data_IF_847712223387
#
_entry.id   IF_847712223387
#
_cell.length_a   1.000
_cell.length_b   1.000
_cell.length_c   1.000
_cell.angle_alpha   90.00
_cell.angle_beta   90.00
_cell.angle_gamma   90.00
#
_symmetry.space_group_name_H-M   'P 1'
#
loop_
_entity.id
_entity.type
_entity.pdbx_description
1 polymer ?
#
# COMPACT_ATOMS: atom_id res chain seq x y z
N UNK A 1 -4.80 -7.15 9.07
CA UNK A 1 -6.14 -6.73 8.79
C UNK A 1 -7.18 -7.44 8.75
N UNK A 2 -8.48 -6.55 9.74
CA UNK A 2 -9.27 -7.22 9.63
C UNK A 2 -10.25 -6.45 8.52
N UNK A 3 -11.20 -7.00 7.50
CA UNK A 3 -11.97 -6.32 6.60
C UNK A 3 -13.47 -6.54 6.70
N UNK A 4 -13.96 -5.40 6.72
CA UNK A 4 -15.68 -5.72 6.63
C UNK A 4 -16.37 -7.08 5.58
N UNK A 5 -17.18 -7.05 5.95
CA UNK A 5 -17.91 -8.53 4.84
C UNK A 5 -17.97 -7.94 3.44
N UNK A 6 -18.37 -7.05 3.37
CA UNK A 6 -18.87 -6.45 1.91
C UNK A 6 -17.62 -6.07 1.31
N UNK A 7 -16.26 -5.67 2.15
CA UNK A 7 -15.01 -5.44 1.36
C UNK A 7 -14.16 -6.60 1.40
N UNK A 8 -14.24 -7.80 2.08
CA UNK A 8 -13.87 -8.43 1.71
C UNK A 8 -14.21 -9.69 0.48
N UNK A 9 -15.70 -9.19 0.23
CA UNK A 9 -16.54 -9.65 -0.73
C UNK A 9 -16.36 -9.05 -2.22
N UNK A 10 -15.68 -7.91 -2.63
CA UNK A 10 -15.49 -7.11 -3.27
C UNK A 10 -13.92 -7.63 -3.93
N UNK A 11 -13.07 -8.09 -2.60
CA UNK A 11 -12.04 -8.66 -3.41
C UNK A 11 -12.24 -9.68 -3.98
N UNK A 12 -12.70 -10.42 -2.77
CA UNK A 12 -12.96 -11.97 -3.45
C UNK A 12 -13.66 -12.04 -4.80
N UNK A 13 -14.36 -11.25 -5.64
CA UNK A 13 -15.00 -10.78 -6.54
C UNK A 13 -13.99 -10.37 -7.80
N UNK A 14 -12.66 -9.72 -7.34
CA UNK A 14 -11.64 -9.26 -8.13
C UNK A 14 -10.82 -10.63 -8.52
N UNK A 15 -10.52 -11.51 -7.47
CA UNK A 15 -10.32 -12.89 -7.42
C UNK A 15 -10.86 -13.53 -8.89
N UNK A 16 -12.40 -13.63 -8.34
CA UNK A 16 -13.07 -14.93 -9.58
C UNK A 16 -12.91 -14.08 -10.77
N UNK A 17 -13.28 -12.59 -10.67
CA UNK A 17 -12.98 -12.44 -11.99
C UNK A 17 -11.72 -12.34 -12.71
N UNK A 18 -10.78 -12.51 -12.07
CA UNK A 18 -9.30 -12.68 -12.43
C UNK A 18 -9.03 -13.79 -13.03
N UNK A 19 -9.52 -15.37 -12.26
CA UNK A 19 -9.88 -16.44 -12.66
C UNK A 19 -10.80 -17.02 -13.99
N UNK A 20 -11.55 -16.33 -14.00
CA UNK A 20 -12.68 -16.26 -15.11
C UNK A 20 -11.65 -15.96 -16.54
N UNK A 21 -11.39 -15.16 -16.44
CA UNK A 21 -10.86 -14.25 -17.24
C UNK A 21 -9.44 -15.32 -17.84
N UNK A 22 -8.31 -15.69 -17.33
CA UNK A 22 -7.63 -16.44 -17.52
C UNK A 22 -7.54 -18.31 -17.77
N UNK A 23 -9.34 -18.48 -17.52
CA UNK A 23 -9.89 -19.85 -18.36
C UNK A 23 -10.11 -19.43 -19.72
N UNK A 24 -10.69 -18.22 -19.55
CA UNK A 24 -11.23 -18.11 -20.84
C UNK A 24 -10.25 -17.38 -21.88
N UNK A 25 -8.83 -16.79 -21.46
CA UNK A 25 -7.78 -16.94 -22.38
C UNK A 25 -7.17 -17.93 -22.70
N UNK A 26 -7.18 -19.27 -21.43
CA UNK A 26 -6.51 -20.48 -21.89
C UNK A 26 -7.27 -21.03 -22.61
N UNK A 27 -8.65 -21.29 -22.89
CA UNK A 27 -9.73 -21.97 -23.45
C UNK A 27 -9.39 -21.29 -25.24
N UNK A 28 -9.35 -20.22 -25.21
CA UNK A 28 -9.19 -19.29 -26.55
C UNK A 28 -8.02 -20.07 -27.28
N UNK A 29 -6.77 -19.88 -25.97
CA UNK A 29 -5.41 -20.70 -27.09
C UNK A 29 -5.31 -21.85 -27.28
N UNK A 30 -6.25 -22.67 -26.42
CA UNK A 30 -6.57 -24.28 -26.92
C UNK A 30 -7.35 -24.48 -28.17
N UNK A 31 -8.07 -23.47 -28.52
CA UNK A 31 -9.45 -23.42 -29.57
C UNK A 31 -8.00 -23.05 -30.78
N UNK A 32 -7.32 -22.35 -30.73
CA UNK A 32 -6.77 -21.65 -32.06
C UNK A 32 -5.35 -22.36 -32.10
N UNK A 33 -4.99 -23.39 -30.75
CA UNK A 33 -4.15 -24.31 -31.20
C UNK A 33 -4.56 -25.80 -31.71
N UNK A 34 -6.10 -26.23 -31.31
CA UNK A 34 -6.69 -27.30 -31.95
C UNK A 34 -7.28 -27.23 -33.39
N UNK A 35 -7.55 -25.94 -33.91
CA UNK A 35 -7.81 -25.51 -35.31
C UNK A 35 -6.16 -25.32 -36.27
N UNK A 36 -4.87 -25.06 -35.60
CA UNK A 36 -3.99 -25.19 -36.51
C UNK A 36 -2.85 -26.37 -36.39
N UNK A 37 -3.47 -27.16 -35.37
CA UNK A 37 -2.95 -28.25 -35.09
C UNK A 37 -3.10 -29.11 -34.24
N UNK A 38 -4.62 -30.10 -35.34
CA UNK A 38 -5.25 -30.65 -35.06
C UNK A 38 -5.05 -31.99 -34.43
N UNK A 39 -3.77 -32.04 -34.48
CA UNK A 39 -3.23 -33.72 -33.97
C UNK A 39 -3.31 -33.26 -31.85
N UNK A 40 -2.49 -32.11 -31.70
CA UNK A 40 -2.89 -32.00 -30.29
C UNK A 40 -4.14 -31.61 -29.70
N UNK A 41 -5.38 -32.21 -30.72
CA UNK A 41 -6.39 -32.26 -29.54
C UNK A 41 -6.45 -34.20 -29.74
N UNK A 42 -5.84 -35.09 -30.47
CA UNK A 42 -5.50 -36.15 -30.44
C UNK A 42 -4.70 -36.93 -29.05
N UNK A 43 -3.89 -35.88 -28.99
CA UNK A 43 -2.49 -36.01 -27.89
C UNK A 43 -3.17 -35.70 -26.74
N UNK A 44 -4.06 -34.49 -26.15
CA UNK A 44 -4.81 -34.43 -25.36
C UNK A 44 -5.40 -35.36 -24.79
N UNK A 45 -6.49 -35.79 -25.65
CA UNK A 45 -7.60 -37.18 -25.83
C UNK A 45 -6.78 -38.36 -25.06
N UNK A 46 -5.33 -38.59 -25.67
CA UNK A 46 -4.82 -39.82 -25.66
C UNK A 46 -3.80 -39.70 -24.18
N UNK A 47 -3.50 -38.50 -23.63
CA UNK A 47 -3.26 -38.38 -22.40
C UNK A 47 -4.37 -38.16 -21.30
N UNK A 48 -5.83 -38.25 -21.94
CA UNK A 48 -6.27 -37.89 -20.74
C UNK A 48 -6.68 -39.93 -20.59
N UNK A 49 -6.95 -40.43 -21.68
CA UNK A 49 -7.09 -41.95 -21.81
C UNK A 49 -6.62 -42.44 -20.72
N UNK A 50 -5.06 -42.33 -20.67
CA UNK A 50 -3.98 -42.91 -19.84
C UNK A 50 -3.78 -42.31 -18.89
N UNK A 51 -4.10 -40.82 -18.55
CA UNK A 51 -4.37 -40.77 -16.86
C UNK A 51 -5.46 -41.38 -16.17
N UNK A 52 -6.41 -41.29 -16.94
CA UNK A 52 -7.39 -42.81 -15.94
C UNK A 52 -7.14 -43.82 -15.79
N UNK A 53 -6.60 -44.22 -16.95
CA UNK A 53 -6.15 -46.08 -16.70
C UNK A 53 -4.93 -45.88 -15.67
N UNK A 54 -4.08 -44.83 -15.78
CA UNK A 54 -3.08 -44.94 -14.74
C UNK A 54 -3.76 -44.24 -12.97
N UNK A 55 -5.03 -44.02 -12.96
CA UNK A 55 -5.68 -44.01 -11.65
C UNK A 55 -6.21 -45.19 -11.58
N UNK A 56 -6.67 -45.75 -12.25
CA UNK A 56 -7.61 -46.74 -11.43
C UNK A 56 -6.37 -48.18 -11.88
N UNK A 57 -4.79 -48.04 -12.09
CA UNK A 57 -4.22 -48.94 -11.69
C UNK A 57 -3.58 -48.79 -10.32
N UNK A 58 -3.26 -47.07 -9.73
CA UNK A 58 -2.74 -47.03 -8.64
C UNK A 58 -4.20 -47.71 -7.49
N UNK A 59 -5.24 -47.56 -7.93
CA UNK A 59 -6.44 -48.07 -7.12
C UNK A 59 -6.49 -49.60 -7.17
N UNK A 60 -6.18 -50.10 -7.77
CA UNK A 60 -5.77 -51.41 -7.94
C UNK A 60 -4.42 -52.13 -7.20
N UNK A 61 -3.38 -51.15 -6.65
CA UNK A 61 -2.03 -51.49 -6.74
C UNK A 61 -1.39 -51.95 -7.26
N UNK A 62 -1.33 -51.98 -9.16
CA UNK A 62 -0.65 -52.31 -9.54
C UNK A 62 0.46 -51.54 -10.07
N UNK A 63 1.67 -51.49 -9.13
CA UNK A 63 2.86 -50.78 -9.60
C UNK A 63 3.62 -51.23 -10.99
N UNK A 64 3.74 -52.27 -11.17
CA UNK A 64 4.39 -52.28 -12.66
C UNK A 64 3.36 -51.25 -14.01
N UNK A 65 1.96 -51.91 -13.87
CA UNK A 65 1.07 -50.74 -14.75
C UNK A 65 1.47 -48.92 -14.66
N UNK A 66 1.74 -48.77 -13.44
CA UNK A 66 1.54 -47.59 -13.20
C UNK A 66 3.36 -46.72 -13.93
N UNK A 67 4.10 -47.68 -14.00
CA UNK A 67 5.54 -47.22 -14.44
C UNK A 67 5.49 -47.00 -16.15
N UNK A 68 4.78 -48.25 -16.58
CA UNK A 68 4.45 -47.60 -18.24
C UNK A 68 3.95 -46.86 -18.98
N UNK A 69 2.31 -46.89 -17.48
CA UNK A 69 2.01 -45.36 -17.82
C UNK A 69 2.37 -44.02 -18.24
N UNK A 70 3.01 -43.72 -16.68
CA UNK A 70 3.86 -42.66 -16.80
C UNK A 70 4.93 -42.74 -17.92
N UNK A 71 5.77 -43.59 -18.21
CA UNK A 71 6.33 -43.40 -19.57
C UNK A 71 5.65 -43.23 -20.71
N UNK A 72 4.22 -43.38 -21.37
CA UNK A 72 3.40 -42.79 -22.23
C UNK A 72 3.11 -42.10 -22.16
N UNK A 73 2.38 -41.20 -21.14
CA UNK A 73 2.21 -39.93 -20.50
C UNK A 73 3.25 -38.93 -20.95
N UNK A 74 4.97 -39.35 -20.40
CA UNK A 74 5.79 -38.16 -20.87
C UNK A 74 5.82 -38.41 -22.26
N UNK A 75 6.00 -39.23 -23.43
CA UNK A 75 6.09 -39.63 -24.27
C UNK A 75 5.25 -38.55 -24.78
N UNK A 76 3.62 -38.64 -24.63
CA UNK A 76 3.25 -37.70 -25.37
C UNK A 76 3.29 -35.83 -25.21
N UNK A 77 3.43 -35.89 -23.72
CA UNK A 77 3.75 -34.72 -23.52
C UNK A 77 4.88 -33.67 -24.10
N UNK A 78 5.89 -34.87 -24.17
CA UNK A 78 7.06 -34.59 -24.91
C UNK A 78 6.86 -34.22 -26.74
N UNK A 79 5.64 -35.00 -27.25
CA UNK A 79 5.46 -34.60 -28.37
C UNK A 79 4.71 -33.60 -28.46
N UNK A 80 3.46 -33.16 -27.85
CA UNK A 80 2.69 -32.10 -27.37
C UNK A 80 3.84 -30.80 -27.45
N UNK A 81 4.77 -30.61 -26.77
CA UNK A 81 5.54 -29.56 -26.45
C UNK A 81 6.52 -29.23 -27.67
N UNK A 82 6.94 -30.53 -28.58
CA UNK A 82 7.36 -30.18 -29.75
C UNK A 82 6.72 -29.65 -30.69
N UNK A 83 5.35 -30.02 -30.92
CA UNK A 83 4.64 -29.63 -31.98
C UNK A 83 4.29 -27.83 -31.36
N UNK A 84 3.93 -27.22 -30.63
CA UNK A 84 3.30 -26.42 -29.99
C UNK A 84 4.84 -25.34 -30.83
N UNK A 85 6.37 -25.91 -30.17
CA UNK A 85 7.51 -25.20 -30.60
C UNK A 85 7.86 -25.39 -32.06
N UNK A 86 7.23 -26.16 -33.14
CA UNK A 86 7.60 -26.54 -34.55
C UNK A 86 6.43 -25.11 -34.46
N UNK A 87 5.49 -24.69 -34.07
CA UNK A 87 4.60 -23.72 -34.85
C UNK A 87 4.48 -22.54 -34.46
N UNK A 88 5.57 -22.25 -33.72
CA UNK A 88 6.25 -21.25 -32.95
C UNK A 88 5.42 -20.75 -31.46
N UNK A 89 4.87 -21.23 -31.31
CA UNK A 89 3.92 -21.25 -29.53
C UNK A 89 5.18 -21.84 -28.48
N UNK A 90 5.03 -20.94 -27.57
CA UNK A 90 5.79 -21.43 -26.32
C UNK A 90 5.13 -22.92 -25.23
N UNK A 91 6.09 -23.39 -24.94
CA UNK A 91 5.67 -24.99 -24.17
C UNK A 91 4.41 -24.72 -23.09
N UNK A 92 4.36 -23.69 -22.80
CA UNK A 92 3.18 -23.72 -21.63
C UNK A 92 2.17 -22.76 -21.99
N UNK A 93 2.07 -22.90 -23.76
CA UNK A 93 0.49 -21.72 -24.31
C UNK A 93 -0.54 -22.43 -23.76
N UNK A 94 -0.64 -23.75 -23.51
CA UNK A 94 -2.36 -24.44 -23.33
C UNK A 94 -2.27 -24.27 -21.49
N UNK A 95 -1.16 -24.35 -21.12
CA UNK A 95 -1.63 -24.20 -19.47
C UNK A 95 -1.89 -22.59 -18.88
N UNK A 96 -2.76 -22.80 -17.99
CA UNK A 96 -3.33 -21.88 -17.68
C UNK A 96 -2.41 -20.32 -16.46
N UNK A 97 -2.26 -19.89 -16.89
CA UNK A 97 -1.50 -18.88 -16.26
C UNK A 97 -1.88 -17.65 -14.81
N UNK A 98 -1.41 -16.95 -14.45
CA UNK A 98 -2.16 -16.87 -13.27
C UNK A 98 -1.49 -15.07 -12.91
N UNK A 99 -2.05 -14.31 -12.64
CA UNK A 99 -1.74 -12.99 -12.19
C UNK A 99 -0.17 -12.82 -11.24
N UNK A 100 -0.88 -13.96 -10.08
CA UNK A 100 -0.31 -13.83 -8.55
C UNK A 100 0.17 -15.77 -8.94
N UNK A 101 1.63 -16.02 -8.98
CA UNK A 101 2.04 -17.60 -9.28
C UNK A 101 1.45 -18.41 -7.77
N UNK A 102 1.96 -17.71 -6.69
CA UNK A 102 2.12 -17.97 -5.56
C UNK A 102 0.74 -18.68 -4.95
N UNK A 103 -0.26 -17.78 -5.27
CA UNK A 103 -1.82 -18.36 -4.90
C UNK A 103 -2.48 -19.11 -5.79
N UNK A 104 -2.14 -18.81 -6.66
CA UNK A 104 -2.83 -18.78 -8.42
C UNK A 104 -4.13 -18.02 -8.32
N UNK A 105 -4.27 -16.94 -7.93
CA UNK A 105 -5.34 -15.62 -7.87
C UNK A 105 -6.62 -16.42 -7.15
N UNK A 106 -6.33 -17.39 -5.71
CA UNK A 106 -7.18 -17.50 -4.69
C UNK A 106 -7.43 -16.61 -3.70
N UNK A 107 -5.93 -15.56 -3.63
CA UNK A 107 -6.24 -14.78 -2.59
C UNK A 107 -4.84 -15.70 -1.87
N UNK A 108 -5.05 -16.92 -1.38
CA UNK A 108 -4.99 -17.68 -0.63
C UNK A 108 -3.75 -19.04 -0.49
N UNK A 109 -2.73 -18.66 0.29
CA UNK A 109 -1.72 -20.11 -0.04
C UNK A 109 -2.06 -21.40 0.90
N UNK A 110 -2.23 -22.03 0.89
CA UNK A 110 -2.39 -23.59 1.38
C UNK A 110 -3.95 -23.31 1.79
N UNK A 111 -5.21 -22.67 1.15
CA UNK A 111 -6.24 -22.15 1.26
C UNK A 111 -6.67 -21.93 3.15
N UNK A 112 -5.38 -21.00 3.29
CA UNK A 112 -6.01 -20.75 4.62
C UNK A 112 -4.54 -19.79 4.81
N UNK A 113 -3.88 -19.30 4.59
CA UNK A 113 -2.82 -18.16 4.76
C UNK A 113 -2.89 -17.12 3.70
N UNK A 114 -3.44 -16.03 4.20
CA UNK A 114 -3.53 -14.83 2.90
C UNK A 114 -2.18 -14.46 2.59
N UNK A 115 -2.57 -14.55 1.14
CA UNK A 115 -1.18 -14.09 0.34
C UNK A 115 -0.66 -12.58 0.21
N UNK A 116 0.29 -12.34 0.26
CA UNK A 116 0.84 -11.10 0.05
C UNK A 116 -0.15 -10.23 -1.16
N UNK A 117 -0.60 -10.90 -2.56
CA UNK A 117 -1.52 -10.09 -3.24
C UNK A 117 -2.63 -9.71 -2.81
N UNK A 118 -3.33 -10.60 -1.93
CA UNK A 118 -4.56 -10.43 -1.18
C UNK A 118 -4.60 -8.94 0.01
N UNK A 119 -3.35 -9.11 0.60
CA UNK A 119 -3.15 -8.15 1.82
C UNK A 119 -2.81 -6.75 0.16
N UNK A 120 -2.16 -6.74 -0.64
CA UNK A 120 -2.20 -5.43 -1.27
C UNK A 120 -3.64 -5.24 -2.13
N UNK A 121 -4.32 -5.87 -2.45
CA UNK A 121 -5.84 -5.99 -2.64
C UNK A 121 -6.57 -5.01 -1.70
N UNK A 122 -6.84 -5.70 -0.52
CA UNK A 122 -7.19 -4.86 0.70
C UNK A 122 -6.54 -3.65 0.78
N UNK A 123 -5.49 -3.21 0.89
CA UNK A 123 -4.96 -1.93 1.05
C UNK A 123 -5.23 -1.21 -0.47
N UNK A 124 -5.87 -1.63 -1.43
CA UNK A 124 -6.10 -0.89 -2.69
C UNK A 124 -7.51 -0.65 -2.48
N UNK A 125 -8.22 -1.71 -1.76
CA UNK A 125 -9.80 -0.98 -1.72
C UNK A 125 -10.11 0.30 -0.81
N UNK A 126 -8.85 -0.18 0.50
CA UNK A 126 -8.99 0.89 1.66
C UNK A 126 -8.54 2.51 1.25
N UNK A 127 -7.63 2.42 0.19
CA UNK A 127 -7.14 3.22 -0.25
C UNK A 127 -8.31 3.88 -1.20
N UNK A 128 -8.86 3.17 -2.07
CA UNK A 128 -9.64 3.84 -3.35
C UNK A 128 -10.93 4.55 -2.11
N UNK A 129 -11.31 3.70 -0.87
CA UNK A 129 -12.39 4.40 -0.48
C UNK A 129 -11.94 5.62 0.24
N UNK A 130 -11.00 6.41 0.33
CA UNK A 130 -10.36 7.11 1.60
C UNK A 130 -10.28 8.55 0.05
N UNK A 131 -10.53 8.44 -0.69
CA UNK A 131 -10.01 9.72 -1.80
C UNK A 131 -8.21 10.39 -1.43
N UNK A 132 -7.72 9.31 -0.88
CA UNK A 132 -6.17 9.84 -0.76
C UNK A 132 -5.55 9.57 -2.26
N UNK A 133 -6.07 8.30 -2.74
CA UNK A 133 -5.59 8.11 -3.96
C UNK A 133 -4.96 8.87 -5.42
N UNK A 134 -5.94 10.10 -5.64
CA UNK A 134 -5.86 11.11 -6.41
C UNK A 134 -4.50 11.80 -5.82
N UNK A 135 -4.30 12.30 -4.92
CA UNK A 135 -3.51 12.93 -4.15
C UNK A 135 -2.14 12.64 -4.27
N UNK A 136 -2.25 11.09 -3.87
CA UNK A 136 -0.55 10.37 -3.88
C UNK A 136 -0.09 9.94 -5.31
N UNK A 137 -0.85 10.18 -6.29
CA UNK A 137 -0.82 9.65 -7.47
C UNK A 137 -0.09 11.47 -8.01
N UNK A 138 -0.48 12.32 -7.76
CA UNK A 138 0.36 13.84 -8.03
C UNK A 138 1.82 13.97 -7.48
N UNK A 139 1.43 13.47 -6.18
CA UNK A 139 2.68 13.80 -4.74
C UNK A 139 3.48 12.76 -4.84
N UNK A 140 4.86 12.73 -5.09
CA UNK A 140 5.88 11.76 -5.06
C UNK A 140 7.19 12.49 -5.07
N UNK A 141 8.55 11.89 -4.78
CA UNK A 141 9.51 12.46 -3.85
C UNK A 141 10.13 13.13 -5.95
N UNK A 142 9.64 12.72 -6.69
CA UNK A 142 10.46 13.29 -8.08
C UNK A 142 9.99 14.84 -8.32
N UNK A 143 8.61 15.33 -7.55
CA UNK A 143 7.87 16.56 -7.41
C UNK A 143 8.40 17.23 -6.58
N UNK A 144 9.25 16.66 -5.50
CA UNK A 144 9.80 17.39 -4.27
C UNK A 144 11.03 18.57 -4.72
N UNK A 145 10.32 20.18 -5.24
CA UNK A 145 11.50 20.47 -5.64
C UNK A 145 12.16 21.79 -3.96
N UNK A 146 13.47 21.56 -4.05
CA UNK A 146 14.58 22.36 -3.00
C UNK A 146 14.23 23.82 -3.42
N UNK A 147 13.51 24.51 -4.67
CA UNK A 147 13.55 25.68 -5.53
C UNK A 147 12.64 26.38 -4.18
N UNK A 148 12.15 26.26 -4.08
CA UNK A 148 11.10 26.63 -2.97
C UNK A 148 11.39 26.45 -1.42
N UNK A 149 12.57 26.33 -1.34
CA UNK A 149 13.26 26.71 0.33
C UNK A 149 14.50 28.10 -0.15
N UNK A 150 14.49 28.79 0.74
CA UNK A 150 15.25 30.17 1.08
C UNK A 150 16.89 29.19 1.45
N UNK A 151 17.94 29.82 0.51
CA UNK A 151 19.17 29.62 1.31
C UNK A 151 20.09 30.23 2.18
N UNK A 152 19.34 32.10 2.85
CA UNK A 152 19.21 32.77 3.23
C UNK A 152 18.77 32.69 4.93
N UNK A 153 17.33 32.09 4.85
CA UNK A 153 16.85 31.37 5.92
C UNK A 153 17.04 30.86 7.19
N UNK A 154 17.88 30.76 8.00
CA UNK A 154 17.91 29.91 8.97
C UNK A 154 16.65 29.53 10.24
N UNK A 155 16.70 28.33 10.16
CA UNK A 155 15.71 28.09 11.33
C UNK A 155 15.59 28.46 12.56
N UNK A 156 15.03 28.82 13.57
CA UNK A 156 15.30 29.11 14.99
C UNK A 156 15.44 27.97 15.76
N UNK A 157 16.95 27.94 15.96
CA UNK A 157 17.56 27.02 17.29
C UNK A 157 18.35 25.75 16.27
N UNK A 158 18.74 25.85 15.23
CA UNK A 158 19.53 25.21 13.93
C UNK A 158 20.38 25.96 13.35
N UNK A 159 21.93 25.74 13.45
CA UNK A 159 22.51 26.44 12.29
C UNK A 159 22.16 26.33 10.90
N UNK A 160 21.31 25.11 10.67
CA UNK A 160 20.65 24.72 9.11
C UNK A 160 19.70 26.37 8.43
N UNK A 161 20.30 25.89 7.17
CA UNK A 161 19.12 26.71 5.75
C UNK A 161 18.00 26.11 5.84
N UNK A 162 16.57 26.63 5.42
CA UNK A 162 15.50 26.17 5.24
C UNK A 162 16.13 25.45 4.33
N UNK A 163 16.62 25.23 3.25
CA UNK A 163 16.76 24.53 2.41
C UNK A 163 17.83 23.18 2.99
N UNK A 164 18.63 23.28 3.08
CA UNK A 164 18.98 22.32 4.05
C UNK A 164 18.53 21.61 5.10
N UNK A 165 17.74 22.07 5.84
CA UNK A 165 16.83 21.02 6.36
C UNK A 165 15.59 20.54 5.50
N UNK A 166 14.83 21.03 4.45
CA UNK A 166 14.07 20.49 3.50
C UNK A 166 14.70 18.94 3.00
N UNK A 167 15.94 19.76 2.28
CA UNK A 167 17.02 18.36 1.85
C UNK A 167 17.25 17.21 2.89
N UNK A 168 17.50 17.61 4.32
CA UNK A 168 17.19 16.98 5.15
C UNK A 168 16.42 15.70 5.46
N UNK A 169 15.09 16.37 5.88
CA UNK A 169 13.85 15.63 5.44
C UNK A 169 13.29 14.51 4.57
N UNK A 170 14.00 15.24 3.34
CA UNK A 170 13.66 14.34 1.79
C UNK A 170 14.75 13.30 1.67
N UNK A 171 15.70 13.18 2.61
CA UNK A 171 16.79 12.02 2.29
C UNK A 171 16.63 11.22 3.32
N UNK A 172 16.19 11.70 4.54
CA UNK A 172 15.76 10.65 5.47
C UNK A 172 14.50 10.00 5.13
N UNK A 173 13.45 10.95 4.49
CA UNK A 173 12.15 10.36 3.90
C UNK A 173 12.29 9.30 3.22
N UNK A 174 13.28 9.66 2.00
CA UNK A 174 13.73 7.99 1.20
C UNK A 174 14.77 6.89 1.78
N UNK A 175 15.80 7.21 2.66
CA UNK A 175 16.53 6.62 3.47
C UNK A 175 14.87 5.53 4.02
N UNK A 176 14.47 6.27 5.37
CA UNK A 176 13.10 5.43 5.71
C UNK A 176 12.93 4.62 4.66
N UNK A 177 12.07 4.71 3.46
CA UNK A 177 11.25 3.89 2.29
C UNK A 177 12.30 2.72 2.10
N UNK A 178 13.54 3.20 1.63
CA UNK A 178 14.49 2.44 1.61
C UNK A 178 14.92 1.20 2.04
N UNK A 179 14.90 1.25 3.31
CA UNK A 179 15.29 0.97 4.70
C UNK A 179 13.49 0.27 5.23
N UNK A 180 12.68 0.44 4.70
CA UNK A 180 11.70 -0.11 5.38
C UNK A 180 11.11 -1.72 5.22
N UNK A 181 10.68 -2.49 6.38
CA UNK A 181 10.94 -3.90 6.17
C UNK A 181 11.89 -4.41 6.60
N UNK A 182 13.13 -3.83 6.63
CA UNK A 182 14.74 -4.37 7.10
C UNK A 182 14.56 -3.80 8.18
N UNK A 183 14.17 -2.74 8.88
CA UNK A 183 14.84 -2.17 9.86
C UNK A 183 13.21 -1.40 10.45
N UNK A 184 13.61 -1.59 11.64
CA UNK A 184 12.30 -0.30 12.62
C UNK A 184 12.75 0.54 12.95
N UNK A 185 12.23 2.06 12.46
CA UNK A 185 12.43 3.37 12.64
C UNK A 185 10.78 3.88 12.35
N UNK A 186 10.79 4.99 13.66
CA UNK A 186 9.52 6.07 13.54
C UNK A 186 10.46 7.04 13.08
N UNK A 187 9.56 8.13 12.40
CA UNK A 187 10.21 9.55 11.83
C UNK A 187 8.77 10.35 13.09
N UNK A 188 9.59 11.62 13.40
CA UNK A 188 8.82 12.56 13.97
C UNK A 188 9.58 13.97 13.25
N UNK A 189 8.52 14.45 12.56
CA UNK A 189 8.40 15.36 11.86
C UNK A 189 7.92 17.20 12.25
N UNK A 190 8.57 17.76 12.56
CA UNK A 190 8.14 19.12 13.34
C UNK A 190 8.17 20.21 12.17
N UNK A 191 7.37 21.76 12.24
CA UNK A 191 7.68 22.86 11.59
C UNK A 191 6.54 23.81 11.34
N UNK A 192 6.62 24.73 10.58
CA UNK A 192 5.54 25.68 10.31
C UNK A 192 4.75 25.12 9.20
N UNK A 193 3.40 25.38 9.34
CA UNK A 193 1.98 25.14 8.39
C UNK A 193 2.66 25.45 6.35
N UNK A 194 2.44 24.61 6.02
CA UNK A 194 2.93 25.45 4.68
C UNK A 194 4.18 24.53 3.79
N UNK A 195 5.05 24.14 5.14
CA UNK A 195 6.29 23.69 5.10
C UNK A 195 6.75 22.17 3.98
N UNK A 196 5.65 21.45 3.12
CA UNK A 196 6.14 20.30 2.83
C UNK A 196 6.07 19.30 3.53
N UNK A 197 5.49 18.98 4.75
CA UNK A 197 5.38 18.13 5.67
C UNK A 197 4.47 16.99 5.16
N UNK A 198 2.92 17.57 5.07
CA UNK A 198 2.27 16.52 4.23
C UNK A 198 2.62 15.77 2.98
N UNK A 199 3.03 16.65 1.98
CA UNK A 199 3.87 16.43 0.99
C UNK A 199 4.77 15.06 0.80
N UNK A 200 5.48 15.03 2.02
CA UNK A 200 6.62 13.92 2.10
C UNK A 200 5.94 12.82 2.98
N UNK A 201 4.94 13.24 3.49
CA UNK A 201 4.22 11.91 4.13
C UNK A 201 3.13 11.13 3.02
N UNK A 202 2.83 11.94 1.98
CA UNK A 202 2.19 11.68 0.90
C UNK A 202 3.17 11.02 -0.07
N UNK A 203 4.30 11.32 -0.29
CA UNK A 203 5.66 10.57 -0.73
C UNK A 203 6.14 8.77 -0.18
N UNK A 204 5.90 9.20 1.24
CA UNK A 204 6.31 7.83 1.35
C UNK A 204 5.17 6.81 1.26
N UNK A 205 4.06 7.32 2.04
CA UNK A 205 2.90 6.39 1.54
C UNK A 205 2.90 6.09 0.32
N UNK A 206 3.03 6.43 -0.41
CA UNK A 206 3.19 6.36 -1.75
C UNK A 206 3.74 5.15 -2.57
N UNK A 207 5.15 4.86 -1.66
CA UNK A 207 6.41 4.38 -1.94
C UNK A 207 6.53 3.11 -1.34
N UNK A 208 6.00 2.99 -0.32
CA UNK A 208 5.38 1.72 0.52
C UNK A 208 4.39 1.44 0.17
N UNK A 209 3.13 2.17 -0.21
CA UNK A 209 2.03 1.12 -1.04
C UNK A 209 1.99 0.29 -2.45
N UNK A 210 2.94 0.81 -2.75
CA UNK A 210 3.51 0.29 -4.48
C UNK A 210 4.31 -1.15 -4.12
N UNK A 211 5.22 -0.61 -3.36
CA UNK A 211 6.01 -1.84 -2.13
C UNK A 211 4.62 -2.74 -1.40
N UNK A 212 3.71 -2.89 -1.74
CA UNK A 212 2.80 -3.54 -1.10
C UNK A 212 2.61 -3.74 0.40
N UNK A 213 3.58 -2.73 1.47
CA UNK A 213 2.88 -2.30 2.52
C UNK A 213 1.25 -1.91 3.01
N UNK A 214 1.02 -2.56 3.67
CA UNK A 214 0.04 -1.65 4.51
C UNK A 214 0.38 -0.30 4.92
N UNK A 215 -0.20 0.72 4.38
CA UNK A 215 -0.06 2.00 4.71
C UNK A 215 -1.36 2.80 5.45
N UNK A 216 -1.63 2.80 6.62
CA UNK A 216 -2.86 3.93 7.40
C UNK A 216 -2.37 5.22 7.59
N UNK A 217 -3.05 6.26 6.69
CA UNK A 217 -3.16 7.68 6.64
C UNK A 217 -4.11 8.72 7.66
N UNK A 218 -3.90 9.23 8.72
CA UNK A 218 -5.00 9.67 9.96
C UNK A 218 -4.40 11.04 10.07
N UNK A 219 -5.49 11.96 9.83
CA UNK A 219 -5.34 13.46 10.38
C UNK A 219 -5.47 13.06 12.08
N UNK A 220 -4.82 13.37 12.71
CA UNK A 220 -4.93 13.51 14.25
C UNK A 220 -6.63 13.76 14.35
N UNK A 221 -7.08 14.48 14.58
CA UNK A 221 -8.73 14.57 14.16
C UNK A 221 -9.00 13.36 14.07
N UNK A 222 -9.25 12.56 12.79
CA UNK A 222 -9.89 11.32 12.32
C UNK A 222 -9.49 10.14 13.35
N UNK A 223 -8.26 10.12 13.63
CA UNK A 223 -7.48 8.92 14.49
C UNK A 223 -8.06 9.35 15.81
N UNK A 224 -8.36 10.53 16.63
CA UNK A 224 -9.10 10.65 17.72
C UNK A 224 -10.74 9.74 17.99
N UNK A 225 -11.23 10.73 16.68
CA UNK A 225 -12.31 9.98 16.51
C UNK A 225 -12.91 9.32 16.41
N UNK A 226 -11.81 7.96 16.06
CA UNK A 226 -11.70 7.12 15.58
C UNK A 226 -11.76 6.12 17.43
N UNK A 227 -10.90 6.87 18.25
CA UNK A 227 -10.52 6.40 19.31
C UNK A 227 -11.97 6.44 19.95
N UNK A 228 -12.86 7.37 19.80
CA UNK A 228 -13.69 7.59 20.80
C UNK A 228 -15.02 6.65 20.29
N UNK A 229 -15.06 6.86 19.05
CA UNK A 229 -16.26 5.13 18.25
C UNK A 229 -15.97 4.59 18.86
N UNK A 230 -14.66 4.05 18.64
CA UNK A 230 -14.33 2.55 19.39
C UNK A 230 -14.55 2.41 20.78
N UNK A 231 -14.40 3.48 21.73
CA UNK A 231 -14.86 3.59 23.29
C UNK A 231 -16.16 3.71 23.52
N UNK A 232 -16.70 4.35 22.64
CA UNK A 232 -18.34 4.77 23.11
C UNK A 232 -18.97 4.26 22.50
N UNK A 233 -19.05 3.40 21.04
CA UNK A 233 -19.92 2.74 19.91
C UNK A 233 -19.52 1.44 20.10
N UNK A 234 -20.41 0.73 19.87
CA UNK A 234 -20.48 -0.67 19.57
C UNK A 234 -20.78 -1.20 18.55
N UNK A 235 -20.15 -0.45 17.85
CA UNK A 235 -19.97 -0.67 16.03
C UNK A 235 -18.41 -1.78 15.96
N UNK A 236 -18.74 -2.49 15.18
CA UNK A 236 -18.25 -3.46 14.23
C UNK A 236 -17.36 -3.07 13.80
N UNK A 237 -17.36 -1.94 12.81
CA UNK A 237 -16.67 -0.99 12.11
C UNK A 237 -15.56 -0.28 12.67
N UNK A 238 -15.86 0.09 14.36
CA UNK A 238 -14.85 1.01 14.82
C UNK A 238 -14.02 0.31 15.39
N UNK A 239 -14.36 -1.35 15.97
CA UNK A 239 -13.48 -2.18 15.84
C UNK A 239 -12.71 -2.66 15.15
N UNK A 240 -12.89 -2.78 13.99
CA UNK A 240 -12.39 -3.45 12.74
C UNK A 240 -11.14 -2.18 12.48
N UNK A 241 -11.74 -1.32 12.54
CA UNK A 241 -10.78 0.43 11.90
C UNK A 241 -9.58 0.30 13.02
N UNK A 242 -9.95 0.22 14.81
CA UNK A 242 -9.44 0.54 15.95
C UNK A 242 -8.08 -0.73 15.54
N UNK A 243 -8.32 -2.08 15.46
CA UNK A 243 -7.29 -3.11 15.15
C UNK A 243 -6.51 -3.17 14.04
N UNK A 244 -6.92 -2.28 12.65
CA UNK A 244 -6.18 -2.10 11.75
C UNK A 244 -5.12 -1.34 11.87
N UNK A 245 -5.09 0.07 13.05
CA UNK A 245 -3.90 1.02 13.35
C UNK A 245 -2.94 -0.07 14.32
N UNK A 246 -3.33 -1.31 14.98
CA UNK A 246 -2.42 -1.81 15.22
C UNK A 246 -1.35 -2.55 14.49
N UNK A 247 -2.39 -3.21 13.59
CA UNK A 247 -1.74 -4.29 12.40
C UNK A 247 -1.23 -4.01 10.91
N UNK A 248 -1.37 -2.38 10.91
CA UNK A 248 -0.82 -1.65 9.98
C UNK A 248 0.82 -1.78 9.76
N UNK A 249 1.43 -1.78 8.93
CA UNK A 249 2.97 -1.46 8.64
C UNK A 249 3.58 -0.29 8.97
N UNK A 250 2.92 0.58 8.08
CA UNK A 250 2.95 2.31 8.59
C UNK A 250 1.90 2.67 9.10
N UNK A 251 1.57 3.50 9.98
CA UNK A 251 0.88 4.32 10.49
C UNK A 251 1.35 5.88 10.61
N UNK A 252 0.85 6.95 9.58
CA UNK A 252 0.71 8.15 9.50
C UNK A 252 0.05 9.11 10.72
N UNK A 253 0.47 9.53 11.15
CA UNK A 253 -0.67 10.48 12.15
C UNK A 253 -0.15 12.19 11.54
N UNK A 254 -1.22 13.12 10.87
CA UNK A 254 -0.63 14.25 10.43
C UNK A 254 -1.73 14.94 11.26
N UNK A 255 -0.76 16.30 11.09
CA UNK A 255 -1.43 17.95 12.05
C UNK A 255 -1.71 17.63 13.59
N UNK A 256 -0.81 16.89 14.14
CA UNK A 256 -0.98 16.41 15.76
C UNK A 256 -0.50 17.81 16.03
N UNK A 257 -1.48 17.79 16.79
CA UNK A 257 -1.72 19.68 18.07
C UNK A 257 -2.28 20.77 17.65
N UNK A 258 -3.21 20.40 16.69
CA UNK A 258 -4.28 21.69 16.12
C UNK A 258 -6.11 20.90 16.83
N UNK A 259 -5.33 20.11 17.67
CA UNK A 259 -7.03 19.19 18.32
C UNK A 259 -6.60 20.14 20.04
N UNK A 260 -8.03 20.09 20.32
CA UNK A 260 -7.82 20.32 21.72
C UNK A 260 -7.64 19.09 22.76
N UNK A 261 -6.34 19.47 23.05
CA UNK A 261 -5.58 18.45 24.06
C UNK A 261 -6.52 18.38 25.33
N UNK A 262 -6.84 16.89 25.49
CA UNK A 262 -7.73 16.25 26.49
C UNK A 262 -6.59 14.93 27.48
N UNK A 263 -7.01 14.82 28.44
CA UNK A 263 -6.27 13.56 28.72
C UNK A 263 -6.68 12.22 28.62
N UNK A 264 -7.88 12.14 27.92
CA UNK A 264 -8.25 11.52 26.80
C UNK A 264 -7.40 11.18 25.10
N UNK A 265 -7.34 11.82 24.81
CA UNK A 265 -6.52 12.18 23.75
C UNK A 265 -5.08 11.58 24.14
N UNK A 266 -4.45 12.40 24.89
CA UNK A 266 -2.91 12.16 25.50
C UNK A 266 -2.62 10.84 25.93
N UNK A 267 -3.94 9.96 26.41
CA UNK A 267 -3.86 8.47 26.62
C UNK A 267 -3.80 7.81 25.58
N UNK A 268 -4.90 7.91 24.82
CA UNK A 268 -5.38 7.09 23.57
C UNK A 268 -3.89 6.63 22.43
N UNK A 269 -3.41 8.43 22.30
CA UNK A 269 -2.06 8.10 21.50
C UNK A 269 -0.68 7.33 22.11
N UNK A 270 -0.70 7.73 23.15
CA UNK A 270 0.45 6.94 24.19
C UNK A 270 -0.20 5.60 23.64
N UNK A 271 -0.96 5.25 24.27
CA UNK A 271 -1.23 3.34 24.05
C UNK A 271 -1.04 3.01 22.58
N UNK A 272 -1.32 3.84 21.31
CA UNK A 272 -1.28 3.63 20.38
C UNK A 272 0.26 3.41 19.26
N UNK A 273 1.03 4.42 20.49
CA UNK A 273 2.18 3.92 19.99
C UNK A 273 3.19 3.28 20.24
N UNK A 274 2.88 3.13 21.78
CA UNK A 274 3.92 2.35 22.68
C UNK A 274 3.72 0.59 22.53
N UNK A 275 2.14 0.45 22.00
CA UNK A 275 1.99 -1.11 21.29
C UNK A 275 2.33 -1.30 20.13
N UNK A 276 2.23 -0.38 19.01
CA UNK A 276 3.21 -0.45 17.78
C UNK A 276 4.23 -0.22 17.83
N UNK A 277 5.16 0.27 19.00
CA UNK A 277 6.36 0.06 19.01
C UNK A 277 6.66 -1.38 19.49
N UNK A 278 5.76 -1.87 20.52
CA UNK A 278 6.20 -3.49 20.50
C UNK A 278 5.77 -4.38 20.13
N UNK A 279 5.20 -4.04 18.93
CA UNK A 279 5.28 -4.86 17.57
C UNK A 279 5.83 -4.70 16.73
N UNK A 280 6.90 -3.81 16.90
CA UNK A 280 7.94 -3.07 15.53
C UNK A 280 6.97 -2.85 14.28
N UNK A 281 5.92 -1.82 14.67
CA UNK A 281 5.24 -1.40 13.56
C UNK A 281 5.51 0.31 13.56
N UNK A 282 5.98 0.98 12.33
CA UNK A 282 6.57 1.76 12.42
C UNK A 282 5.47 2.52 12.12
N UNK A 283 5.78 4.42 12.68
CA UNK A 283 5.01 5.40 13.02
C UNK A 283 5.64 6.58 12.12
N UNK A 284 4.51 7.02 11.46
CA UNK A 284 5.62 8.61 10.95
C UNK A 284 4.27 10.01 11.86
N UNK A 285 5.27 10.62 12.02
CA UNK A 285 3.74 12.15 13.18
C UNK A 285 4.42 12.99 12.71
N UNK A 286 3.65 13.94 12.36
CA UNK A 286 3.66 15.16 12.22
C UNK A 286 3.27 16.47 12.81
N UNK A 287 3.65 17.12 13.37
CA UNK A 287 3.34 18.43 14.16
C UNK A 287 3.20 19.48 13.65
N UNK A 288 2.02 20.38 13.90
CA UNK A 288 2.24 21.68 13.44
C UNK A 288 2.94 22.50 15.06
N UNK A 289 3.51 23.03 14.75
CA UNK A 289 4.02 23.84 15.64
C UNK A 289 5.90 24.06 16.11
N UNK A 290 5.82 25.19 16.86
CA UNK A 290 7.59 24.79 17.70
C UNK A 290 7.78 23.65 17.99
N UNK A 291 9.48 23.62 18.49
CA UNK A 291 10.02 22.44 19.00
C UNK A 291 9.62 22.29 20.63
N UNK A 292 9.05 23.19 20.80
CA UNK A 292 8.54 23.15 22.21
C UNK A 292 7.32 22.09 22.57
N UNK A 293 6.51 22.01 21.59
CA UNK A 293 5.07 21.61 21.29
C UNK A 293 6.03 19.96 21.33
N UNK A 294 6.26 19.36 19.63
CA UNK A 294 7.24 18.39 19.91
C UNK A 294 7.53 17.86 21.07
N UNK A 295 8.80 19.08 21.99
CA UNK A 295 9.37 18.20 23.31
C UNK A 295 8.48 17.67 24.21
N UNK A 296 7.13 19.08 24.42
CA UNK A 296 6.11 18.62 25.66
C UNK A 296 5.53 17.39 25.52
N UNK A 297 5.03 17.14 23.55
CA UNK A 297 4.97 15.76 23.22
C UNK A 297 5.51 14.57 23.96
N UNK A 298 7.38 14.93 23.60
CA UNK A 298 8.34 13.53 23.98
C UNK A 298 8.64 14.07 25.52
N UNK A 299 7.96 14.84 26.27
CA UNK A 299 8.52 14.72 28.06
C UNK A 299 7.07 14.18 28.25
N UNK A 300 6.09 14.64 28.09
CA UNK A 300 4.61 13.87 28.65
C UNK A 300 4.55 12.04 28.14
N UNK A 301 5.09 11.66 26.79
CA UNK A 301 4.65 10.24 26.34
C UNK A 301 5.85 9.35 27.00
N UNK A 302 6.90 10.17 27.83
CA UNK A 302 8.29 8.94 28.42
C UNK A 302 8.76 7.96 27.51
N UNK A 303 8.55 8.79 26.27
CA UNK A 303 9.00 7.43 24.98
C UNK A 303 10.73 7.08 25.69
N UNK A 304 11.12 6.02 24.76
CA UNK A 304 12.36 5.64 25.34
C UNK A 304 13.01 6.09 23.98
N UNK A 305 13.94 7.10 23.61
CA UNK A 305 14.32 7.99 23.08
C UNK A 305 14.94 7.47 21.93
N UNK A 306 15.41 5.77 22.60
CA UNK A 306 16.43 5.25 21.51
C UNK A 306 15.27 4.55 19.56
N UNK A 307 14.38 5.13 19.83
CA UNK A 307 13.41 4.30 18.81
C UNK A 307 12.78 5.36 18.16
N UNK A 308 13.13 6.51 18.16
CA UNK A 308 12.59 7.95 17.93
C UNK A 308 14.01 8.30 16.78
N UNK A 309 13.89 8.67 16.04
CA UNK A 309 14.60 9.23 14.86
C UNK A 309 13.99 11.15 14.45
N UNK A 310 14.64 11.91 15.63
CA UNK A 310 14.08 13.26 15.12
C UNK A 310 14.44 13.77 13.82
N UNK A 311 13.98 13.81 13.36
CA UNK A 311 14.76 14.43 12.03
C UNK A 311 13.50 15.41 11.47
N UNK A 312 14.52 16.94 11.52
CA UNK A 312 14.55 17.81 10.71
C UNK A 312 13.39 19.25 11.14
N UNK A 313 13.72 19.46 11.50
CA UNK A 313 13.08 21.32 11.87
C UNK A 313 12.86 21.94 10.48
N UNK A 314 11.77 21.91 10.09
CA UNK A 314 11.21 23.27 8.79
C UNK A 314 10.90 24.22 9.50
N UNK A 315 11.38 25.35 9.13
CA UNK A 315 10.99 26.13 9.93
C UNK A 315 10.90 27.22 9.01
N UNK A 316 9.72 28.29 8.40
CA UNK A 316 9.93 28.96 7.62
C UNK A 316 9.76 29.53 6.18
N UNK A 317 8.87 29.50 5.83
CA UNK A 317 8.58 29.46 4.10
C UNK A 317 8.46 30.86 3.95
N UNK A 318 8.89 31.82 3.05
CA UNK A 318 8.04 32.50 2.48
C UNK A 318 7.95 31.69 1.07
N UNK A 319 6.63 31.83 1.15
CA UNK A 319 6.23 30.95 -0.63
C UNK A 319 5.69 32.55 -1.26
N UNK A 320 6.98 32.18 -2.51
CA UNK A 320 6.38 33.45 -3.83
C UNK A 320 5.61 32.37 -4.33
N UNK A 321 4.45 32.67 -4.37
CA UNK A 321 3.44 31.91 -5.38
C UNK A 321 3.13 32.89 -6.70
N UNK A 322 3.58 32.55 -7.62
CA UNK A 322 3.40 32.42 -8.85
C UNK A 322 2.25 31.89 -9.67
N UNK A 323 1.41 31.97 -9.32
CA UNK A 323 0.06 31.50 -10.01
C UNK A 323 -0.38 31.64 -11.42
N UNK A 324 -0.08 30.74 -12.15
CA UNK A 324 -0.28 29.91 -13.25
C UNK A 324 -1.43 29.36 -13.11
N UNK A 325 -2.46 29.45 -12.44
CA UNK A 325 -3.91 28.15 -12.62
C UNK A 325 -4.11 28.91 -14.27
N UNK A 326 -4.29 27.95 -15.40
CA UNK A 326 -4.91 28.51 -16.23
C UNK A 326 -6.47 27.59 -16.05
N UNK A 327 -7.46 28.43 -15.67
CA UNK A 327 -8.78 28.14 -15.44
C UNK A 327 -9.35 27.57 -16.44
N UNK A 328 -10.23 26.39 -16.84
CA UNK A 328 -11.07 25.07 -17.42
C UNK A 328 -11.83 24.81 -16.16
N UNK A 329 -12.79 25.63 -16.16
CA UNK A 329 -13.63 24.86 -15.04
C UNK A 329 -14.95 25.00 -15.58
N UNK A 330 -15.68 24.03 -16.37
CA UNK A 330 -16.81 23.51 -16.70
C UNK A 330 -17.83 23.93 -15.51
N UNK A 331 -19.18 24.55 -15.48
CA UNK A 331 -20.08 24.27 -14.37
C UNK A 331 -20.80 23.05 -14.39
N UNK A 332 -20.20 22.31 -13.47
CA UNK A 332 -22.07 21.09 -13.05
C UNK A 332 -21.60 20.99 -11.17
N UNK A 333 -22.49 21.49 -10.74
CA UNK A 333 -22.74 20.90 -9.15
C UNK A 333 -21.87 20.37 -7.88
N UNK A 334 -21.86 21.64 -7.57
CA UNK A 334 -21.33 21.66 -6.05
C UNK A 334 -22.61 20.61 -5.08
N UNK A 335 -22.13 19.93 -4.55
CA UNK A 335 -21.83 19.90 -3.54
C UNK A 335 -20.58 19.72 -2.64
N UNK A 336 -20.50 20.09 -1.17
CA UNK A 336 -19.42 21.39 -0.73
C UNK A 336 -18.51 19.75 0.29
N UNK A 337 -16.92 20.33 -0.24
CA UNK A 337 -16.11 20.24 0.55
C UNK A 337 -15.71 21.60 0.75
N UNK A 338 -15.69 22.09 1.92
CA UNK A 338 -15.17 23.18 2.11
C UNK A 338 -13.25 22.63 2.14
N UNK A 339 -12.52 23.37 1.49
CA UNK A 339 -11.10 23.05 1.68
C UNK A 339 -10.64 24.68 2.18
N UNK A 340 -10.51 25.29 3.04
CA UNK A 340 -10.27 25.96 3.58
C UNK A 340 -8.57 26.59 3.25
N UNK A 341 -8.81 27.09 1.69
CA UNK A 341 -6.93 27.40 1.73
C UNK A 341 -7.01 29.08 2.28
N UNK A 342 -6.16 28.69 3.12
CA UNK A 342 -5.93 29.95 3.95
C UNK A 342 -4.89 30.83 2.75
N UNK A 343 -4.87 31.86 2.24
CA UNK A 343 -4.92 32.63 1.55
C UNK A 343 -4.03 33.95 2.27
N UNK A 344 -3.12 34.01 3.38
CA UNK A 344 -2.40 35.31 3.90
C UNK A 344 -1.95 36.46 2.85
N UNK A 345 -2.71 37.13 2.67
CA UNK A 345 -1.79 38.28 1.38
C UNK A 345 -1.66 39.32 2.60
N UNK A 346 -0.31 39.46 3.03
CA UNK A 346 0.55 40.66 3.50
C UNK A 346 0.82 41.90 2.02
N UNK A 347 -0.17 42.51 1.90
CA UNK A 347 0.21 43.97 1.90
C UNK A 347 1.30 44.57 1.75
N UNK A 348 2.64 45.19 1.46
CA UNK A 348 3.53 45.99 1.96
C UNK A 348 3.38 46.98 0.90
N UNK A 349 2.60 47.86 1.62
CA UNK A 349 3.04 49.62 1.03
C UNK A 349 4.22 50.06 1.54
N UNK A 350 5.25 50.65 0.22
CA UNK A 350 6.07 51.16 0.70
C UNK A 350 8.07 50.87 0.02
#
# INVERSE_FOLDING_TARGET
MALTNPQYDAIMRMYNERQLRHQREQQEHIRIAYEKIPRLAEIDAEIASLSVRKAKAMLNGDASMDLDLNAAIRDRSQERAALLSMHGYPADYLELTYDCPLCRDTGYINGTQKCACFKKAAVDLLYRQSNVEELLKAENFGQFSLDYYSDSLTSTGTPLTSREAAAAALEKSQAFVRNFGSSFENLFFYGDTGVGKTFLSHCIARELIEQSFCVIYFTAFDLFDLFARYTFSSSEEAKDAHANIFDCDLLIIDDLGTELTNSFVSSQLFLCINERILRKKSTIIWSAGEKDAAMNLRKNMSLPMKDMSVTATLSSLRFRVSVQARQRVSSTNLSAVTISTFCSMSATTA
#
